data_IF_181260096384
#
_entry.id   IF_181260096384
#
_cell.length_a   1.000
_cell.length_b   1.000
_cell.length_c   1.000
_cell.angle_alpha   90.00
_cell.angle_beta   90.00
_cell.angle_gamma   90.00
#
_symmetry.space_group_name_H-M   'P 1'
#
loop_
_entity.id
_entity.type
_entity.pdbx_description
1 polymer ?
#
# COMPACT_ATOMS: atom_id res chain seq x y z
N UNK A 1 -25.37 14.99 2.83
CA UNK A 1 -25.25 14.02 2.37
C UNK A 1 -25.02 14.50 0.49
N UNK A 2 -24.03 14.76 0.09
CA UNK A 2 -24.26 15.38 -1.47
C UNK A 2 -24.19 14.05 -2.45
N UNK A 3 -24.70 13.19 -3.22
CA UNK A 3 -24.53 12.20 -4.13
C UNK A 3 -23.22 12.40 -4.58
N UNK A 4 -22.77 14.09 -5.33
CA UNK A 4 -21.42 13.86 -6.23
C UNK A 4 -20.31 13.22 -5.42
N UNK A 5 -20.41 13.21 -3.78
CA UNK A 5 -19.32 12.85 -3.39
C UNK A 5 -18.77 11.18 -3.44
N UNK A 6 -19.82 10.76 -3.08
CA UNK A 6 -20.34 9.13 -3.72
C UNK A 6 -19.51 8.85 -4.95
N UNK A 7 -20.35 9.56 -5.53
CA UNK A 7 -19.63 9.13 -7.30
C UNK A 7 -18.45 9.34 -7.32
N UNK A 8 -17.89 10.58 -7.01
CA UNK A 8 -16.45 10.88 -6.75
C UNK A 8 -15.60 9.56 -6.69
N UNK A 9 -15.97 9.61 -5.10
CA UNK A 9 -15.37 8.10 -4.30
C UNK A 9 -15.10 7.27 -4.67
N UNK A 10 -16.50 6.78 -5.40
CA UNK A 10 -17.00 5.50 -6.66
C UNK A 10 -15.68 5.24 -7.66
N UNK A 11 -15.58 6.53 -8.40
CA UNK A 11 -14.96 6.53 -9.76
C UNK A 11 -13.05 6.70 -9.27
N UNK A 12 -12.81 7.03 -7.90
CA UNK A 12 -11.59 6.65 -7.51
C UNK A 12 -11.20 5.55 -7.16
N UNK A 13 -12.22 4.68 -6.68
CA UNK A 13 -11.76 3.55 -6.07
C UNK A 13 -11.50 2.87 -7.28
N UNK A 14 -12.66 2.73 -8.43
CA UNK A 14 -12.70 1.89 -9.99
C UNK A 14 -11.25 2.27 -10.66
N UNK A 15 -11.21 3.64 -10.60
CA UNK A 15 -9.69 3.81 -11.28
C UNK A 15 -8.38 3.43 -10.65
N UNK A 16 -8.24 3.24 -8.89
CA UNK A 16 -7.46 3.18 -8.52
C UNK A 16 -7.37 1.04 -9.14
N UNK A 17 -8.72 0.56 -8.74
CA UNK A 17 -9.01 -0.99 -9.25
C UNK A 17 -8.04 -1.29 -10.69
N UNK A 18 -8.13 -0.30 -11.54
CA UNK A 18 -8.02 -0.21 -13.14
C UNK A 18 -6.49 -0.26 -13.10
N UNK A 19 -6.31 0.73 -12.60
CA UNK A 19 -4.49 0.94 -12.11
C UNK A 19 -3.64 -0.22 -12.10
N UNK A 20 -4.62 -1.33 -11.06
CA UNK A 20 -4.04 -2.22 -10.27
C UNK A 20 -3.70 -2.96 -11.45
N UNK A 21 -5.18 -3.20 -12.32
CA UNK A 21 -5.15 -4.27 -13.46
C UNK A 21 -4.23 -4.21 -14.66
N UNK A 22 -3.82 -2.91 -14.83
CA UNK A 22 -3.18 -2.36 -15.81
C UNK A 22 -1.50 -2.70 -15.11
N UNK A 23 -1.27 -2.31 -14.37
CA UNK A 23 0.22 -2.67 -13.55
C UNK A 23 0.41 -4.50 -13.67
N UNK A 24 -0.33 -5.01 -13.96
CA UNK A 24 0.14 -6.54 -14.47
C UNK A 24 0.02 -6.37 -15.76
N UNK A 25 -0.55 -5.88 -16.81
CA UNK A 25 -0.83 -6.13 -18.29
C UNK A 25 0.53 -5.48 -18.82
N UNK A 26 0.67 -3.87 -18.41
CA UNK A 26 1.59 -3.32 -19.26
C UNK A 26 2.96 -3.68 -19.05
N UNK A 27 3.75 -4.34 -18.05
CA UNK A 27 5.34 -4.80 -17.92
C UNK A 27 5.43 -5.97 -18.69
N UNK A 28 4.24 -6.83 -18.88
CA UNK A 28 3.93 -7.49 -19.97
C UNK A 28 4.16 -7.40 -21.47
N UNK A 29 3.90 -6.14 -21.48
CA UNK A 29 4.65 -5.97 -22.95
C UNK A 29 5.53 -4.79 -23.57
N UNK A 30 6.42 -5.07 -22.38
CA UNK A 30 7.53 -3.37 -22.61
C UNK A 30 9.00 -4.73 -21.75
N UNK A 31 8.82 -5.44 -20.85
CA UNK A 31 9.53 -6.36 -20.78
C UNK A 31 9.35 -8.02 -20.90
N UNK A 32 10.44 -8.71 -21.68
CA UNK A 32 10.30 -9.60 -22.82
C UNK A 32 10.16 -11.17 -21.45
N UNK A 33 10.82 -10.88 -20.51
CA UNK A 33 10.70 -11.97 -18.94
C UNK A 33 9.65 -11.53 -17.65
N UNK A 34 8.69 -10.36 -17.99
CA UNK A 34 7.61 -10.34 -16.96
C UNK A 34 7.28 -11.54 -16.77
N UNK A 35 7.11 -12.31 -15.75
CA UNK A 35 6.13 -13.06 -15.07
C UNK A 35 5.60 -12.60 -13.63
N UNK A 36 4.68 -12.10 -13.33
CA UNK A 36 4.14 -11.85 -11.75
C UNK A 36 4.50 -12.63 -10.67
N UNK A 37 4.78 -13.96 -11.02
CA UNK A 37 5.57 -14.44 -9.86
C UNK A 37 6.94 -14.75 -9.95
N UNK A 38 7.59 -15.10 -10.87
CA UNK A 38 9.34 -14.70 -11.11
C UNK A 38 9.52 -13.38 -10.68
N UNK A 39 8.95 -12.43 -11.15
CA UNK A 39 9.49 -10.82 -11.20
C UNK A 39 8.47 -10.32 -9.98
N UNK A 40 7.91 -10.91 -8.62
CA UNK A 40 6.79 -10.21 -7.81
C UNK A 40 7.53 -8.88 -7.21
N UNK A 41 8.77 -8.58 -7.29
CA UNK A 41 9.09 -7.51 -6.95
C UNK A 41 9.23 -6.28 -7.83
N UNK A 42 9.33 -6.48 -9.20
CA UNK A 42 9.17 -5.69 -9.86
C UNK A 42 7.27 -4.83 -10.31
N UNK A 43 6.79 -6.31 -9.99
CA UNK A 43 5.56 -5.77 -9.97
C UNK A 43 4.89 -5.26 -9.20
N UNK A 44 5.40 -5.22 -7.35
CA UNK A 44 5.07 -4.64 -6.43
C UNK A 44 5.95 -3.18 -6.01
N UNK A 45 6.60 -3.06 -7.32
CA UNK A 45 7.10 -1.32 -7.01
C UNK A 45 6.15 -0.70 -8.36
N UNK A 46 6.08 -1.22 -9.51
CA UNK A 46 4.77 -0.75 -10.43
C UNK A 46 3.84 -0.49 -9.59
N UNK A 47 3.15 -1.78 -9.02
CA UNK A 47 1.76 -1.29 -8.31
C UNK A 47 1.97 -0.40 -7.28
N UNK A 48 2.85 -0.16 -6.92
CA UNK A 48 3.18 1.40 -5.62
C UNK A 48 3.35 2.55 -6.57
N UNK A 49 4.14 2.68 -7.24
CA UNK A 49 4.24 3.50 -8.28
C UNK A 49 2.26 3.90 -9.01
N UNK A 50 2.03 3.19 -9.52
CA UNK A 50 0.50 3.29 -10.03
C UNK A 50 -0.75 3.82 -9.34
N UNK A 51 -0.29 2.86 -8.09
CA UNK A 51 -1.43 3.63 -7.07
C UNK A 51 -1.03 4.95 -6.35
N UNK A 52 -0.03 5.22 -5.94
CA UNK A 52 0.50 6.63 -5.91
C UNK A 52 0.18 8.11 -7.08
N UNK A 53 0.16 7.26 -8.03
CA UNK A 53 0.33 8.28 -9.00
C UNK A 53 -1.68 8.69 -9.05
N UNK A 54 -1.85 7.73 -8.82
CA UNK A 54 -3.66 7.39 -8.85
C UNK A 54 -4.10 8.86 -7.76
N UNK A 55 -3.84 8.21 -6.26
CA UNK A 55 -3.99 9.25 -5.21
C UNK A 55 -3.26 10.56 -5.40
N UNK A 56 -2.33 10.64 -5.96
CA UNK A 56 -1.72 12.18 -5.98
C UNK A 56 -2.35 12.94 -7.34
N UNK A 57 -2.93 12.35 -8.29
CA UNK A 57 -4.20 12.52 -9.78
C UNK A 57 -4.88 13.21 -9.12
N UNK A 58 -5.69 12.11 -7.99
CA UNK A 58 -6.79 12.50 -7.61
C UNK A 58 -7.19 13.75 -6.52
N UNK A 59 -6.20 13.87 -5.72
CA UNK A 59 -5.58 14.75 -4.81
C UNK A 59 -5.37 16.11 -5.98
N UNK A 60 -5.16 16.39 -6.96
CA UNK A 60 -5.03 17.54 -7.69
C UNK A 60 -6.33 18.06 -8.15
N UNK A 61 -6.79 16.71 -8.85
CA UNK A 61 -8.73 16.60 -9.34
C UNK A 61 -9.02 17.17 -8.04
N UNK A 62 -9.77 16.57 -7.12
CA UNK A 62 -10.34 17.15 -5.85
C UNK A 62 -10.18 18.01 -4.62
N UNK A 63 -9.09 18.59 -4.99
CA UNK A 63 -8.51 19.75 -3.66
C UNK A 63 -8.08 20.60 -4.91
N UNK A 64 -8.25 21.30 -5.81
CA UNK A 64 -7.87 22.24 -6.97
C UNK A 64 -7.91 23.70 -6.28
N UNK A 65 -8.79 23.73 -5.15
CA UNK A 65 -8.83 25.07 -4.67
C UNK A 65 -8.43 25.39 -2.95
N UNK A 66 -6.97 25.21 -2.80
CA UNK A 66 -6.27 26.19 -2.04
C UNK A 66 -6.64 27.39 -2.65
N UNK A 67 -7.20 28.21 -1.39
CA UNK A 67 -7.35 29.92 -2.40
C UNK A 67 -5.63 30.73 -3.43
N UNK A 68 -6.23 31.36 -4.19
CA UNK A 68 -5.51 32.04 -4.66
C UNK A 68 -4.44 32.87 -4.00
N UNK A 69 -4.51 32.74 -2.61
CA UNK A 69 -3.01 33.40 -1.94
C UNK A 69 -1.67 32.30 -2.54
N UNK A 70 -0.88 32.80 -3.56
CA UNK A 70 0.22 33.16 -4.39
C UNK A 70 1.24 31.78 -2.96
N UNK A 71 0.76 30.55 -3.14
CA UNK A 71 1.28 29.70 -2.08
C UNK A 71 3.08 29.55 -2.67
N UNK A 72 4.12 30.16 -2.11
CA UNK A 72 5.07 30.21 -2.91
C UNK A 72 5.76 29.30 -3.11
N UNK A 73 6.18 28.77 -4.18
CA UNK A 73 6.92 27.91 -4.66
C UNK A 73 7.74 26.63 -3.27
N UNK A 74 8.56 27.30 -2.53
CA UNK A 74 9.03 27.25 -1.20
C UNK A 74 8.02 26.50 -0.17
N UNK A 75 6.44 27.12 -0.34
CA UNK A 75 5.53 26.13 0.76
C UNK A 75 5.31 25.09 -0.10
N UNK A 76 5.06 24.84 -1.13
CA UNK A 76 4.54 23.31 -1.89
C UNK A 76 5.35 22.17 -1.85
N UNK A 77 7.10 23.14 -1.95
CA UNK A 77 8.42 21.74 -2.11
C UNK A 77 8.41 21.58 -0.58
N UNK A 78 7.92 22.41 0.36
CA UNK A 78 8.41 22.22 2.06
C UNK A 78 7.53 21.38 2.56
N UNK A 79 6.01 21.36 1.59
CA UNK A 79 5.34 20.17 2.04
C UNK A 79 4.98 18.72 1.80
N UNK A 80 5.72 18.80 0.01
CA UNK A 80 6.34 17.76 -0.84
C UNK A 80 6.68 16.93 0.06
N UNK A 81 8.39 17.67 0.71
CA UNK A 81 9.28 17.13 1.24
C UNK A 81 9.04 16.62 2.85
N UNK A 82 7.67 16.95 3.58
CA UNK A 82 7.36 16.50 4.76
C UNK A 82 6.53 15.21 4.33
N UNK A 83 5.89 15.29 3.06
CA UNK A 83 4.84 14.27 2.69
C UNK A 83 6.04 12.89 2.65
N UNK A 84 7.14 13.19 1.83
CA UNK A 84 8.13 12.43 1.68
C UNK A 84 8.93 11.80 3.02
N UNK A 85 9.25 12.82 4.21
CA UNK A 85 9.33 12.33 5.29
C UNK A 85 8.59 11.36 5.94
N UNK A 86 7.16 11.56 5.88
CA UNK A 86 5.89 10.71 6.57
C UNK A 86 6.01 9.74 6.28
N UNK A 87 6.23 9.65 4.62
CA UNK A 87 6.42 8.31 3.62
C UNK A 87 7.24 7.50 3.91
N UNK A 88 8.59 7.74 3.81
CA UNK A 88 9.60 7.12 4.33
C UNK A 88 9.99 6.63 5.64
N UNK A 89 9.12 7.33 6.54
CA UNK A 89 9.60 7.49 7.80
C UNK A 89 8.31 5.83 8.42
N UNK A 90 7.44 6.09 7.94
CA UNK A 90 5.79 4.29 7.69
C UNK A 90 6.60 3.56 6.61
N UNK A 91 7.41 3.79 5.92
CA UNK A 91 7.96 2.16 4.97
C UNK A 91 9.11 2.19 6.27
N UNK A 92 10.04 2.20 7.06
CA UNK A 92 10.83 2.05 7.50
C UNK A 92 10.14 1.55 8.33
N UNK A 93 9.03 2.04 9.32
CA UNK A 93 8.32 1.24 10.74
C UNK A 93 7.94 0.17 10.37
N UNK A 94 7.22 0.02 9.04
CA UNK A 94 6.52 -1.29 8.40
C UNK A 94 7.26 -2.65 8.78
N UNK A 95 8.50 -2.36 7.75
CA UNK A 95 9.67 -3.00 7.78
C UNK A 95 10.31 -3.51 8.76
N UNK A 96 10.35 -2.76 9.90
CA UNK A 96 11.35 -3.08 11.65
C UNK A 96 9.53 -4.07 12.10
N UNK A 97 8.31 -3.75 11.39
CA UNK A 97 7.21 -4.02 12.39
C UNK A 97 7.92 -5.91 11.67
N UNK A 98 7.42 -5.79 10.53
CA UNK A 98 7.60 -7.43 9.70
C UNK A 98 8.40 -7.75 10.32
N UNK A 99 9.81 -7.36 10.51
CA UNK A 99 11.60 -7.86 10.86
C UNK A 99 11.10 -8.46 12.43
N UNK A 100 10.26 -7.91 13.53
CA UNK A 100 10.04 -8.18 14.85
C UNK A 100 8.83 -9.21 14.80
N UNK A 101 8.46 -9.40 13.89
CA UNK A 101 7.11 -10.56 13.31
C UNK A 101 7.60 -11.90 12.88
N UNK A 102 8.93 -11.81 12.94
CA UNK A 102 9.66 -13.35 12.21
C UNK A 102 10.22 -12.91 10.81
N UNK A 103 10.24 -11.93 9.97
CA UNK A 103 10.52 -11.52 8.54
C UNK A 103 11.80 -11.32 8.31
N UNK A 104 12.71 -12.80 7.51
CA UNK A 104 14.09 -12.06 7.30
C UNK A 104 15.01 -10.91 6.76
N UNK A 105 15.45 -10.64 7.77
CA UNK A 105 16.59 -9.15 7.63
C UNK A 105 17.58 -9.13 6.73
N UNK A 106 18.41 -10.55 6.04
CA UNK A 106 19.43 -10.35 5.38
C UNK A 106 19.10 -10.71 4.16
N UNK A 107 18.42 -12.42 3.86
CA UNK A 107 18.27 -12.98 2.95
C UNK A 107 17.30 -12.31 1.88
N UNK A 108 15.94 -12.05 2.64
CA UNK A 108 15.19 -11.70 2.05
C UNK A 108 14.40 -9.68 2.39
N UNK A 109 15.47 -9.05 2.71
CA UNK A 109 15.70 -8.22 2.98
C UNK A 109 14.78 -7.47 2.20
N UNK A 110 15.00 -7.17 1.01
CA UNK A 110 14.67 -6.43 -0.08
C UNK A 110 13.16 -6.91 -0.07
N UNK A 111 12.39 -8.03 -0.24
CA UNK A 111 11.07 -7.84 -0.45
C UNK A 111 10.42 -8.04 1.07
N UNK A 112 10.54 -7.81 2.42
CA UNK A 112 9.95 -7.58 3.21
C UNK A 112 10.12 -5.96 2.90
N UNK A 113 10.84 -5.25 2.64
CA UNK A 113 10.88 -4.02 2.81
C UNK A 113 10.19 -3.47 1.21
N UNK A 114 10.12 -4.02 0.36
CA UNK A 114 9.00 -3.88 -0.72
C UNK A 114 7.46 -4.16 -0.30
N UNK A 115 7.68 -5.11 0.54
CA UNK A 115 6.27 -4.98 1.48
C UNK A 115 5.81 -3.90 1.98
N UNK A 116 6.59 -3.17 2.35
CA UNK A 116 6.33 -2.35 3.32
C UNK A 116 6.36 -1.28 3.00
N UNK A 117 7.18 -1.13 1.95
CA UNK A 117 6.66 0.04 0.58
C UNK A 117 5.37 -0.08 0.16
N UNK A 118 4.66 -1.34 -0.05
CA UNK A 118 3.66 -1.52 -0.68
C UNK A 118 2.30 -1.17 0.62
N UNK A 119 2.63 -1.38 1.57
CA UNK A 119 1.40 -1.17 3.07
C UNK A 119 2.03 0.05 3.14
N UNK A 120 2.74 1.02 3.35
CA UNK A 120 2.48 2.61 3.17
C UNK A 120 2.07 2.95 2.35
N UNK A 121 2.18 2.36 1.19
CA UNK A 121 1.30 3.13 0.02
C UNK A 121 -0.28 3.20 0.35
N UNK A 122 -0.81 1.83 0.20
CA UNK A 122 -2.23 1.93 0.42
C UNK A 122 -1.80 2.17 1.87
N UNK A 123 -1.74 2.69 2.91
CA UNK A 123 -2.56 3.37 4.10
C UNK A 123 -1.28 5.00 4.13
N UNK A 124 -0.65 5.11 3.88
CA UNK A 124 0.44 6.51 4.13
C UNK A 124 -0.01 7.52 3.14
N UNK A 125 0.37 7.42 1.50
CA UNK A 125 -0.34 7.81 0.60
C UNK A 125 -1.66 8.62 0.51
N UNK A 126 -2.73 8.18 1.07
CA UNK A 126 -3.94 8.34 0.75
C UNK A 126 -4.21 9.07 2.19
N UNK A 127 -3.60 8.90 3.14
CA UNK A 127 -3.86 9.96 4.35
C UNK A 127 -2.89 11.22 3.79
N UNK A 128 -1.71 11.23 3.27
CA UNK A 128 -1.01 12.40 3.34
C UNK A 128 -1.65 12.96 1.91
N UNK A 129 -2.19 12.80 0.95
CA UNK A 129 -3.20 13.22 0.21
C UNK A 129 -4.27 13.99 0.94
N UNK A 130 -5.54 13.11 1.67
CA UNK A 130 -6.40 13.95 2.13
C UNK A 130 -5.97 14.80 3.41
N UNK A 131 -5.35 14.20 4.15
CA UNK A 131 -5.22 15.02 5.69
C UNK A 131 -4.16 16.06 5.38
N UNK A 132 -3.03 15.52 4.72
CA UNK A 132 -2.02 16.02 5.02
C UNK A 132 -1.03 15.40 5.76
N UNK A 133 0.21 16.22 5.94
CA UNK A 133 1.49 15.82 7.04
C UNK A 133 1.02 16.73 8.35
N UNK A 134 -0.30 16.47 9.22
CA UNK A 134 -0.65 16.67 10.09
C UNK A 134 -1.39 15.68 10.89
N UNK A 135 -0.29 14.76 11.59
CA UNK A 135 -0.48 13.79 12.43
C UNK A 135 -1.96 14.37 13.64
N UNK A 136 -2.06 15.13 13.89
CA UNK A 136 -3.28 15.45 14.67
C UNK A 136 -4.34 15.26 13.91
N UNK A 137 -4.52 15.71 12.66
CA UNK A 137 -5.58 14.93 12.10
C UNK A 137 -5.83 13.61 11.97
N UNK A 138 -4.90 12.74 11.98
CA UNK A 138 -4.42 11.36 11.38
C UNK A 138 -5.28 10.94 12.35
N UNK A 139 -4.72 11.13 13.45
CA UNK A 139 -4.98 10.48 15.22
C UNK A 139 -6.32 10.67 15.21
N UNK A 140 -6.95 12.11 15.03
CA UNK A 140 -8.54 12.26 15.10
C UNK A 140 -8.95 11.01 14.38
N UNK A 141 -8.76 11.10 12.61
CA UNK A 141 -9.61 10.34 11.80
C UNK A 141 -9.50 8.66 12.53
N UNK A 142 -8.55 8.16 12.52
CA UNK A 142 -8.32 6.70 13.55
C UNK A 142 -9.05 7.17 15.01
N UNK A 143 -9.27 7.70 15.15
CA UNK A 143 -10.06 7.88 16.59
C UNK A 143 -11.75 7.44 16.75
N UNK A 144 -11.73 6.89 18.01
CA UNK A 144 -13.55 6.16 17.53
C UNK A 144 -14.56 7.95 17.76
N UNK A 145 -15.15 7.67 16.52
CA UNK A 145 -16.20 8.19 15.85
C UNK A 145 -15.76 9.83 15.77
N UNK A 146 -14.00 9.83 15.24
CA UNK A 146 -13.38 11.11 14.94
C UNK A 146 -13.78 11.02 13.21
N UNK A 147 -14.32 10.25 12.03
CA UNK A 147 -14.38 10.33 10.78
C UNK A 147 -15.58 11.37 10.75
N UNK A 148 -15.46 12.59 10.18
CA UNK A 148 -16.35 13.48 9.44
C UNK A 148 -16.86 13.72 7.95
N UNK A 149 -16.07 12.74 7.29
CA UNK A 149 -16.43 12.83 6.17
C UNK A 149 -16.48 11.28 5.36
N UNK A 150 -17.52 11.51 4.36
CA UNK A 150 -17.13 9.82 3.61
C UNK A 150 -15.62 9.20 2.31
N UNK A 151 -15.11 10.27 2.79
CA UNK A 151 -13.68 10.41 2.20
C UNK A 151 -12.31 9.49 3.26
N UNK A 152 -12.58 10.19 4.41
CA UNK A 152 -12.00 9.85 5.85
C UNK A 152 -12.81 8.25 6.56
N UNK A 153 -14.25 7.92 6.27
CA UNK A 153 -14.97 7.03 6.72
C UNK A 153 -13.98 5.67 5.21
N UNK A 154 -13.75 6.00 3.78
CA UNK A 154 -13.26 5.14 2.89
C UNK A 154 -11.63 5.11 3.62
N UNK A 155 -11.08 6.04 4.05
CA UNK A 155 -9.49 6.11 4.17
C UNK A 155 -9.51 5.52 5.53
N UNK A 156 -10.16 5.05 6.55
CA UNK A 156 -10.01 4.32 7.12
C UNK A 156 -10.51 2.51 7.10
N UNK A 157 -11.42 2.48 6.18
CA UNK A 157 -11.67 1.35 5.34
C UNK A 157 -10.57 0.94 4.69
N UNK A 158 -9.89 1.54 3.90
CA UNK A 158 -8.64 1.16 3.06
C UNK A 158 -7.39 0.82 3.52
N UNK A 159 -7.65 1.44 5.06
CA UNK A 159 -6.29 1.37 6.02
C UNK A 159 -6.37 0.01 6.77
N UNK A 160 -7.57 -0.43 7.04
CA UNK A 160 -8.12 -1.40 7.81
C UNK A 160 -8.09 -2.40 6.77
N UNK A 161 -8.68 -2.44 5.63
CA UNK A 161 -8.27 -3.78 4.51
C UNK A 161 -7.07 -4.04 3.87
N UNK A 162 -5.97 -2.93 4.44
CA UNK A 162 -4.35 -3.49 3.69
C UNK A 162 -4.17 -4.20 4.74
N UNK A 163 -4.32 -3.81 6.27
CA UNK A 163 -3.58 -4.55 7.64
C UNK A 163 -4.09 -6.10 7.03
N UNK A 164 -5.58 -6.09 6.79
CA UNK A 164 -6.20 -7.58 6.93
C UNK A 164 -5.77 -8.27 5.96
N UNK A 165 -5.65 -7.65 4.64
CA UNK A 165 -4.73 -7.91 3.49
C UNK A 165 -3.36 -8.46 3.63
N UNK A 166 -2.76 -7.83 4.28
CA UNK A 166 -1.09 -8.18 4.30
C UNK A 166 -0.89 -9.41 4.96
N UNK A 167 -1.90 -9.30 6.59
CA UNK A 167 -2.04 -10.30 7.67
C UNK A 167 -2.69 -11.65 6.67
N UNK A 168 -4.17 -11.90 6.14
CA UNK A 168 -4.09 -12.45 5.38
C UNK A 168 -3.39 -13.19 4.56
N UNK A 169 -2.78 -12.65 3.44
CA UNK A 169 -1.50 -12.42 3.11
C UNK A 169 -0.21 -13.57 3.52
N UNK A 170 0.03 -13.79 4.72
CA UNK A 170 0.77 -14.24 5.50
C UNK A 170 0.14 -15.22 6.15
N UNK A 171 -0.89 -15.99 5.89
CA UNK A 171 -1.60 -17.20 6.01
C UNK A 171 -1.07 -18.63 5.23
N UNK A 172 -0.62 -18.60 3.88
CA UNK A 172 0.01 -19.50 3.38
C UNK A 172 1.16 -19.28 3.49
N UNK A 173 2.04 -18.88 4.23
CA UNK A 173 3.25 -18.79 4.67
C UNK A 173 3.62 -20.11 5.44
N UNK A 174 2.87 -20.52 7.04
CA UNK A 174 2.56 -21.66 7.77
C UNK A 174 2.21 -23.02 6.68
N UNK A 175 1.31 -22.41 5.48
CA UNK A 175 0.71 -23.31 4.91
C UNK A 175 1.71 -24.36 3.86
N UNK A 176 2.87 -23.57 3.80
CA UNK A 176 4.21 -23.75 2.81
C UNK A 176 4.77 -25.38 3.18
N UNK A 177 4.05 -25.35 4.28
CA UNK A 177 3.62 -26.93 4.74
C UNK A 177 4.40 -28.14 3.73
N UNK A 178 5.02 -27.54 2.04
CA UNK A 178 5.19 -29.04 1.01
C UNK A 178 6.35 -28.77 0.83
N UNK A 179 7.66 -28.44 1.04
CA UNK A 179 9.08 -28.45 0.29
C UNK A 179 9.67 -30.00 0.08
N UNK A 180 10.44 -30.13 -0.73
CA UNK A 180 10.86 -31.53 -0.93
C UNK A 180 11.38 -31.86 0.70
N UNK A 181 11.99 -31.44 1.64
CA UNK A 181 11.73 -32.66 2.40
C UNK A 181 10.51 -33.25 3.10
N UNK A 182 9.76 -32.84 3.03
CA UNK A 182 8.07 -33.13 3.50
C UNK A 182 8.03 -34.34 3.21
N UNK A 183 8.43 -34.82 1.86
CA UNK A 183 7.81 -36.34 1.12
C UNK A 183 8.88 -37.06 2.29
N UNK A 184 10.02 -37.15 2.42
CA UNK A 184 10.69 -37.98 3.58
C UNK A 184 10.19 -38.31 4.42
N UNK A 185 9.68 -37.38 4.90
CA UNK A 185 8.68 -37.52 6.47
C UNK A 185 7.73 -39.04 6.07
N UNK A 186 7.06 -38.73 4.89
CA UNK A 186 6.32 -39.91 4.15
C UNK A 186 6.78 -41.58 4.02
N UNK A 187 8.05 -41.23 3.51
CA UNK A 187 8.76 -42.14 2.74
C UNK A 187 9.28 -43.31 4.08
N UNK A 188 10.00 -42.49 4.71
CA UNK A 188 10.33 -43.10 6.12
C UNK A 188 9.05 -44.46 6.97
N UNK A 189 7.86 -43.53 6.82
CA UNK A 189 6.94 -44.17 7.09
C UNK A 189 6.20 -45.23 6.50
N UNK A 190 6.75 -45.16 5.21
CA UNK A 190 6.56 -46.43 3.98
C UNK A 190 7.70 -47.43 4.57
N UNK A 191 8.36 -47.47 4.91
CA UNK A 191 9.66 -48.19 5.33
C UNK A 191 9.59 -48.87 6.55
N UNK A 192 8.71 -48.70 7.13
CA UNK A 192 9.05 -48.95 8.67
C UNK A 192 7.64 -49.60 9.05
N UNK A 193 6.51 -50.09 8.05
CA UNK A 193 5.56 -51.08 7.67
C UNK A 193 5.65 -52.28 7.20
#
# INVERSE_FOLDING_TARGET
>A
MKDTDIKRLLYVHLLCIFSIILSIFIPSFFLENFSVLETHLTWLCICSVSVTAVNLVLYLVVKPNASSKRSSLSYKVTRFLKCCIYFLMSCFAFHVIFVLYGAPLIELALETFLLAVTLSTFTTVPCLCLLGPNFKAWLRVFSRNGVTSIWENSLQITTVSSFLGTWLGAFPIPLDWGRPWQVGFNSLKQQSR
#
